data_IF_915528990879
#
_entry.id   IF_915528990879
#
_cell.length_a   1.000
_cell.length_b   1.000
_cell.length_c   1.000
_cell.angle_alpha   90.00
_cell.angle_beta   90.00
_cell.angle_gamma   90.00
#
_symmetry.space_group_name_H-M   'P 1'
#
loop_
_entity.id
_entity.type
_entity.pdbx_description
1 polymer ?
#
# COMPACT_ATOMS: atom_id res chain seq x y z
N UNK A 1 18.21 -29.75 12.89
CA UNK A 1 18.41 -31.09 13.89
C UNK A 1 18.20 -32.69 12.68
N UNK A 2 18.61 -33.60 13.02
CA UNK A 2 18.53 -34.80 12.20
C UNK A 2 17.26 -35.42 12.87
N UNK A 3 15.80 -35.55 12.39
CA UNK A 3 14.61 -35.98 12.66
C UNK A 3 14.53 -37.66 11.99
N UNK A 4 15.56 -38.68 11.64
CA UNK A 4 15.70 -39.68 11.41
C UNK A 4 16.46 -40.74 11.80
N UNK A 5 16.33 -42.05 11.89
CA UNK A 5 17.35 -42.95 12.52
C UNK A 5 18.74 -42.68 12.02
N UNK A 6 19.85 -43.13 12.95
CA UNK A 6 21.43 -42.93 12.45
C UNK A 6 21.83 -43.12 11.50
N UNK A 7 22.12 -42.24 10.73
CA UNK A 7 22.89 -42.60 9.57
C UNK A 7 24.22 -42.46 9.24
N UNK A 8 25.06 -43.58 10.53
CA UNK A 8 26.99 -43.04 10.54
C UNK A 8 27.37 -42.79 9.63
N UNK A 9 27.23 -43.42 8.29
CA UNK A 9 27.94 -43.32 6.83
C UNK A 9 27.52 -41.78 6.13
N UNK A 10 26.90 -40.89 7.29
CA UNK A 10 26.92 -39.17 6.46
C UNK A 10 27.08 -38.50 8.08
N UNK A 11 27.81 -39.39 8.94
CA UNK A 11 27.75 -38.71 10.36
C UNK A 11 26.76 -38.09 11.28
N UNK A 12 25.36 -38.27 10.33
CA UNK A 12 24.43 -37.82 11.06
C UNK A 12 23.65 -39.17 11.99
N UNK A 13 23.13 -38.24 13.26
CA UNK A 13 22.50 -39.06 14.51
C UNK A 13 21.26 -38.32 15.10
N UNK A 14 20.61 -39.16 15.19
CA UNK A 14 19.08 -38.26 15.43
C UNK A 14 19.15 -37.49 16.81
N UNK A 15 18.05 -36.76 16.79
CA UNK A 15 18.94 -35.75 17.71
C UNK A 15 19.83 -34.78 17.42
N UNK A 16 20.91 -34.93 16.99
CA UNK A 16 21.98 -34.19 16.77
C UNK A 16 21.57 -33.06 15.57
N UNK A 17 22.91 -32.41 15.51
CA UNK A 17 23.23 -31.31 14.07
C UNK A 17 23.32 -32.11 13.21
N UNK A 18 22.82 -31.88 12.01
CA UNK A 18 22.89 -31.90 10.79
C UNK A 18 24.05 -31.46 9.68
N UNK A 19 24.81 -31.20 10.54
CA UNK A 19 25.96 -29.96 9.97
C UNK A 19 25.57 -28.82 9.14
N UNK A 20 24.68 -28.48 9.13
CA UNK A 20 24.16 -27.21 8.77
C UNK A 20 24.97 -26.09 10.07
N UNK A 21 25.09 -24.57 9.12
CA UNK A 21 25.66 -23.83 10.11
C UNK A 21 25.43 -23.93 11.88
N UNK A 22 26.42 -23.24 12.25
CA UNK A 22 26.67 -23.80 13.54
C UNK A 22 27.57 -23.10 14.66
N UNK A 23 27.51 -22.34 15.49
CA UNK A 23 26.14 -22.11 15.97
C UNK A 23 25.19 -20.97 14.80
N UNK A 24 23.85 -21.42 14.86
CA UNK A 24 23.08 -20.04 14.07
C UNK A 24 22.62 -19.30 15.21
N UNK A 25 23.35 -18.24 15.36
CA UNK A 25 22.41 -17.37 16.27
C UNK A 25 21.21 -16.97 15.86
N UNK A 26 20.25 -17.03 14.76
CA UNK A 26 18.73 -17.05 14.52
C UNK A 26 18.20 -17.73 15.02
N UNK A 27 18.71 -18.81 15.19
CA UNK A 27 18.01 -20.08 15.87
C UNK A 27 17.82 -19.77 17.53
N UNK A 28 19.27 -19.26 17.62
CA UNK A 28 18.77 -19.03 20.09
C UNK A 28 18.25 -17.55 20.04
N UNK A 29 18.41 -16.83 18.98
CA UNK A 29 17.24 -15.19 19.06
C UNK A 29 16.04 -15.56 18.54
N UNK A 30 15.65 -16.68 18.22
CA UNK A 30 14.03 -16.99 18.13
C UNK A 30 13.84 -17.78 19.32
N UNK A 31 14.44 -18.44 19.99
CA UNK A 31 14.34 -19.20 21.11
C UNK A 31 13.89 -18.15 22.63
N UNK A 32 14.93 -17.14 22.45
CA UNK A 32 14.85 -16.07 23.60
C UNK A 32 13.35 -15.46 23.07
N UNK A 33 12.91 -14.87 22.19
CA UNK A 33 11.91 -14.52 21.65
C UNK A 33 10.69 -15.23 21.88
N UNK A 34 10.24 -16.65 22.07
CA UNK A 34 9.27 -17.50 21.96
C UNK A 34 9.63 -17.56 23.88
N UNK A 35 10.95 -17.91 24.46
CA UNK A 35 10.43 -17.72 26.41
C UNK A 35 10.18 -16.68 26.95
N UNK A 36 10.29 -15.50 25.91
CA UNK A 36 9.77 -14.01 26.58
C UNK A 36 8.17 -13.71 26.24
N UNK A 37 8.41 -14.40 25.26
CA UNK A 37 6.20 -14.23 24.70
C UNK A 37 5.49 -15.06 25.29
N UNK A 38 5.70 -16.37 25.91
CA UNK A 38 5.60 -16.86 26.80
C UNK A 38 5.41 -16.68 28.50
N UNK A 39 6.42 -15.98 28.49
CA UNK A 39 6.60 -15.57 30.03
C UNK A 39 5.44 -13.97 29.92
N UNK A 40 5.64 -13.25 28.95
CA UNK A 40 4.57 -12.07 28.61
C UNK A 40 2.84 -12.15 28.15
N UNK A 41 2.36 -13.78 27.57
CA UNK A 41 1.34 -14.04 27.82
C UNK A 41 1.23 -13.24 26.01
N UNK A 42 1.70 -12.78 25.45
CA UNK A 42 2.01 -12.22 24.01
C UNK A 42 3.10 -12.50 23.05
N UNK A 43 2.70 -12.25 22.05
CA UNK A 43 4.14 -12.53 20.94
C UNK A 43 4.71 -10.90 20.84
N UNK A 44 6.02 -11.22 21.78
CA UNK A 44 7.06 -10.06 21.75
C UNK A 44 7.53 -8.95 21.21
N UNK A 45 8.08 -9.88 19.91
CA UNK A 45 8.10 -8.85 18.44
C UNK A 45 7.23 -7.93 17.72
N UNK A 46 5.85 -8.52 18.28
CA UNK A 46 4.27 -7.50 17.99
C UNK A 46 4.56 -6.48 18.28
N UNK A 47 4.57 -5.53 16.58
CA UNK A 47 4.80 -3.91 16.69
C UNK A 47 3.37 -3.58 17.31
N UNK A 48 3.14 -2.49 18.32
CA UNK A 48 1.86 -2.75 18.76
C UNK A 48 0.58 -1.72 17.62
N UNK A 49 1.91 -1.35 17.02
CA UNK A 49 1.08 0.02 16.26
C UNK A 49 0.39 -0.84 14.71
N UNK A 50 0.75 -1.77 14.63
CA UNK A 50 -0.11 -2.47 13.23
C UNK A 50 -1.65 -2.86 14.18
N UNK A 51 -1.79 -3.30 15.28
CA UNK A 51 -2.74 -3.94 16.01
C UNK A 51 -3.65 -2.91 16.31
N UNK A 52 -3.23 -1.71 16.60
CA UNK A 52 -4.04 -0.36 17.45
C UNK A 52 -4.57 -0.37 15.62
N UNK A 53 -3.78 0.22 14.58
CA UNK A 53 -4.64 0.74 12.91
C UNK A 53 -5.40 0.20 12.45
N UNK A 54 -5.20 -1.27 12.53
CA UNK A 54 -6.00 -2.09 11.52
C UNK A 54 -6.88 -3.04 12.23
N UNK A 55 -6.62 -3.82 13.57
CA UNK A 55 -7.68 -4.21 14.11
C UNK A 55 -8.89 -3.89 14.92
N UNK A 56 -8.07 -2.78 15.94
CA UNK A 56 -8.78 -2.19 16.92
C UNK A 56 -9.44 -0.85 16.29
N UNK A 57 -8.64 0.46 15.85
CA UNK A 57 -9.45 1.16 15.02
C UNK A 57 -9.85 1.30 13.19
N UNK A 58 -9.93 0.20 13.01
CA UNK A 58 -9.43 -0.57 11.42
C UNK A 58 -9.64 1.24 10.59
N UNK A 59 -8.63 1.70 10.84
CA UNK A 59 -8.48 3.02 10.16
C UNK A 59 -8.15 1.95 8.39
N UNK A 60 -9.19 3.03 7.35
CA UNK A 60 -8.81 2.86 6.32
C UNK A 60 -8.18 3.72 5.55
N UNK A 61 -7.64 3.85 4.63
CA UNK A 61 -7.27 5.18 3.98
C UNK A 61 -8.31 6.15 3.45
N UNK A 62 -8.36 7.35 3.65
CA UNK A 62 -8.88 8.07 3.28
C UNK A 62 -8.79 8.43 1.46
N UNK A 63 -7.81 8.04 0.85
CA UNK A 63 -7.86 8.05 -0.58
C UNK A 63 -8.14 6.77 -1.41
N UNK A 64 -7.88 6.99 -2.63
CA UNK A 64 -7.44 5.68 -3.34
C UNK A 64 -6.43 6.52 -4.76
N UNK A 65 -5.66 5.68 -4.35
CA UNK A 65 -4.34 6.40 -5.55
C UNK A 65 -4.38 6.10 -6.82
N UNK A 66 -4.71 6.85 -7.65
CA UNK A 66 -4.42 6.57 -9.20
C UNK A 66 -2.72 6.96 -9.97
N UNK A 67 -2.73 5.74 -10.66
CA UNK A 67 -1.01 6.44 -11.39
C UNK A 67 -1.36 6.12 -13.13
N UNK A 68 -0.09 6.53 -13.89
CA UNK A 68 -0.06 5.38 -14.73
C UNK A 68 0.16 4.03 -15.13
N UNK A 69 0.77 3.52 -13.83
CA UNK A 69 1.01 2.12 -13.96
C UNK A 69 -0.41 1.66 -12.70
N UNK A 70 -1.08 2.05 -12.38
CA UNK A 70 -1.96 1.79 -11.82
C UNK A 70 -3.36 2.51 -11.81
N UNK A 71 -3.91 2.18 -12.92
CA UNK A 71 -5.18 3.10 -13.22
C UNK A 71 -6.39 2.51 -13.09
N UNK A 72 -6.89 3.16 -11.79
CA UNK A 72 -7.74 2.03 -11.10
C UNK A 72 -9.38 2.93 -11.79
N UNK A 73 -10.35 2.11 -12.33
CA UNK A 73 -11.40 2.43 -12.77
C UNK A 73 -13.09 2.94 -11.86
N UNK A 74 -12.37 2.79 -10.77
CA UNK A 74 -13.63 3.32 -9.89
C UNK A 74 -12.52 3.52 -8.65
N UNK A 75 -13.46 4.13 -7.99
CA UNK A 75 -13.40 4.13 -5.99
C UNK A 75 -14.60 4.45 -5.25
N UNK A 76 -14.52 4.17 -4.06
CA UNK A 76 -15.74 3.93 -3.24
C UNK A 76 -15.70 5.49 -2.92
N UNK A 77 -17.73 5.33 -2.69
CA UNK A 77 -17.88 6.88 -2.33
C UNK A 77 -17.40 7.23 -0.99
N UNK A 78 -16.82 8.83 -1.09
CA UNK A 78 -16.53 9.26 0.47
C UNK A 78 -14.87 9.64 0.52
N UNK A 79 -14.19 8.64 -0.73
CA UNK A 79 -13.10 9.03 -0.77
C UNK A 79 -12.50 9.83 -1.61
N UNK A 80 -10.72 10.48 -1.52
CA UNK A 80 -10.71 11.60 -2.30
C UNK A 80 -9.76 10.33 -3.50
N UNK A 81 -9.77 11.15 -4.62
CA UNK A 81 -8.67 10.60 -5.44
C UNK A 81 -7.64 11.61 -5.73
N UNK A 82 -6.60 10.46 -5.34
CA UNK A 82 -4.94 11.18 -5.13
C UNK A 82 -4.55 10.88 -6.51
N UNK A 83 -4.17 11.31 -7.34
CA UNK A 83 -3.55 11.82 -8.60
C UNK A 83 -1.95 12.01 -8.29
N UNK A 84 -0.81 9.92 -8.37
CA UNK A 84 0.20 10.08 -8.47
C UNK A 84 1.13 10.23 -9.74
N UNK A 85 2.01 11.83 -9.95
CA UNK A 85 2.92 11.22 -11.37
C UNK A 85 4.39 11.31 -10.97
N UNK A 86 5.28 10.83 -11.86
CA UNK A 86 6.50 11.02 -12.13
C UNK A 86 7.41 12.51 -12.54
N UNK A 87 6.27 13.58 -12.52
CA UNK A 87 7.43 14.83 -13.01
C UNK A 87 5.97 15.80 -12.66
N UNK A 88 6.49 17.05 -12.70
CA UNK A 88 5.40 18.47 -12.30
C UNK A 88 4.08 17.92 -13.21
N UNK A 89 2.98 18.06 -12.82
CA UNK A 89 2.00 18.29 -13.50
C UNK A 89 0.73 19.41 -13.21
N UNK A 90 -0.39 19.62 -14.17
CA UNK A 90 -1.39 19.86 -14.12
C UNK A 90 -2.54 19.23 -14.01
N UNK A 91 -3.49 18.41 -13.17
CA UNK A 91 -4.70 17.72 -13.64
C UNK A 91 -5.49 18.73 -13.75
N UNK A 92 -6.02 18.45 -14.95
CA UNK A 92 -7.00 19.17 -15.81
C UNK A 92 -8.43 18.82 -15.34
N UNK A 93 -9.52 18.52 -14.46
CA UNK A 93 -10.47 17.53 -14.33
C UNK A 93 -11.78 18.01 -14.07
N UNK A 94 -12.64 17.21 -14.49
CA UNK A 94 -14.25 17.29 -13.78
C UNK A 94 -15.07 16.20 -13.55
N UNK A 95 -16.04 16.67 -12.72
CA UNK A 95 -17.15 15.73 -12.01
C UNK A 95 -18.68 15.92 -13.01
N UNK A 96 -18.95 16.50 -13.79
CA UNK A 96 -19.99 16.80 -14.38
C UNK A 96 -19.57 16.82 -16.22
N UNK A 97 -18.97 16.10 -16.71
CA UNK A 97 -18.71 15.59 -18.42
C UNK A 97 -18.44 17.48 -18.67
N UNK A 98 -17.40 18.15 -17.80
CA UNK A 98 -16.62 19.13 -18.78
C UNK A 98 -17.31 20.45 -18.42
N UNK A 99 -18.47 20.18 -17.92
CA UNK A 99 -19.96 21.35 -17.49
C UNK A 99 -18.65 22.66 -16.80
N UNK A 100 -18.12 22.03 -15.72
CA UNK A 100 -16.69 22.83 -14.81
C UNK A 100 -15.87 21.96 -14.99
N UNK A 101 -14.56 22.96 -15.23
CA UNK A 101 -13.34 22.39 -15.08
C UNK A 101 -12.65 23.20 -14.11
N UNK A 102 -11.77 21.87 -13.42
CA UNK A 102 -10.58 22.83 -12.52
C UNK A 102 -9.15 21.69 -12.80
N UNK A 103 -8.30 22.88 -12.27
CA UNK A 103 -6.77 22.50 -12.87
C UNK A 103 -6.38 22.72 -11.61
N UNK A 104 -5.70 21.48 -11.09
CA UNK A 104 -4.76 21.36 -9.63
C UNK A 104 -3.74 20.90 -10.07
N UNK A 105 -2.65 21.70 -9.49
CA UNK A 105 -1.19 21.75 -9.59
C UNK A 105 -0.72 20.01 -9.10
N UNK A 106 0.02 19.72 -9.24
CA UNK A 106 0.67 18.62 -7.96
C UNK A 106 2.27 19.18 -7.31
N UNK A 107 1.93 18.56 -6.33
CA UNK A 107 2.99 19.19 -5.56
C UNK A 107 4.54 18.12 -5.16
N UNK A 108 5.59 18.50 -4.86
CA UNK A 108 6.43 17.05 -5.38
C UNK A 108 6.47 16.93 -3.56
N UNK A 109 6.32 15.31 -3.20
CA UNK A 109 6.30 14.85 -1.92
C UNK A 109 8.30 14.61 -1.60
N UNK A 110 8.71 14.39 -0.43
CA UNK A 110 9.81 14.34 -0.44
C UNK A 110 10.66 12.50 -0.72
N UNK A 111 9.98 12.19 -1.64
CA UNK A 111 10.23 11.12 -2.03
C UNK A 111 10.76 11.35 -3.57
N UNK A 112 10.47 12.36 -4.31
CA UNK A 112 9.77 13.19 -5.53
C UNK A 112 8.54 12.26 -6.46
N UNK A 113 7.93 12.27 -5.80
CA UNK A 113 6.15 11.57 -6.49
C UNK A 113 5.69 13.14 -6.24
N UNK A 114 4.69 13.44 -7.02
CA UNK A 114 4.14 14.61 -7.38
C UNK A 114 3.08 14.26 -7.30
N UNK A 115 2.20 14.72 -6.56
CA UNK A 115 0.45 14.53 -6.19
C UNK A 115 -0.02 15.51 -6.06
N UNK A 116 -1.50 15.26 -6.05
CA UNK A 116 -2.34 15.76 -6.18
C UNK A 116 -3.70 15.20 -5.36
N UNK A 117 -4.67 15.91 -4.45
CA UNK A 117 -5.88 14.91 -4.31
C UNK A 117 -7.25 15.73 -4.65
N UNK A 118 -7.80 15.18 -5.23
CA UNK A 118 -9.07 15.87 -5.84
C UNK A 118 -10.17 15.53 -5.20
N UNK A 119 -10.85 16.73 -5.12
CA UNK A 119 -12.10 16.59 -3.89
C UNK A 119 -13.23 15.92 -4.81
N UNK A 120 -13.11 14.58 -4.75
CA UNK A 120 -14.81 13.80 -5.36
C UNK A 120 -15.17 13.54 -4.25
N UNK A 121 -14.83 13.11 -2.96
CA UNK A 121 -15.42 12.44 -1.77
C UNK A 121 -17.44 13.05 -1.86
N UNK A 122 -17.09 13.86 -2.03
CA UNK A 122 -18.80 14.07 -1.94
C UNK A 122 -19.66 13.80 -3.30
N UNK A 123 -19.14 13.33 -4.36
CA UNK A 123 -19.86 13.03 -5.20
C UNK A 123 -20.58 11.45 -4.47
N UNK A 124 -21.88 11.41 -5.44
CA UNK A 124 -23.17 10.39 -5.54
C UNK A 124 -21.98 8.89 -6.27
N UNK A 125 -22.50 8.19 -5.63
CA UNK A 125 -22.27 6.79 -6.44
C UNK A 125 -23.15 6.79 -7.69
N UNK A 126 -22.34 5.87 -8.50
CA UNK A 126 -22.43 6.37 -10.05
C UNK A 126 -22.36 7.36 -10.98
N UNK A 127 -21.38 8.48 -10.15
CA UNK A 127 -20.76 9.46 -10.58
C UNK A 127 -19.36 9.21 -11.44
N UNK A 128 -18.72 9.96 -12.09
CA UNK A 128 -17.61 9.47 -12.97
C UNK A 128 -16.62 11.19 -12.81
N UNK A 129 -15.49 10.84 -12.39
CA UNK A 129 -14.59 11.48 -12.80
C UNK A 129 -13.56 11.03 -14.17
N UNK A 130 -13.60 12.47 -14.64
CA UNK A 130 -12.86 12.47 -15.74
C UNK A 130 -11.79 13.71 -15.75
N UNK A 131 -10.64 13.03 -16.43
CA UNK A 131 -9.24 14.16 -16.43
C UNK A 131 -8.53 13.69 -17.13
N UNK A 132 -7.39 14.61 -17.42
CA UNK A 132 -5.90 14.45 -18.17
C UNK A 132 -5.17 15.16 -17.58
N UNK A 133 -3.68 15.37 -18.42
CA UNK A 133 -2.52 16.07 -17.47
C UNK A 133 -2.14 16.92 -18.58
N UNK A 134 -1.98 18.53 -18.12
CA UNK A 134 -1.10 19.34 -18.65
C UNK A 134 0.60 19.39 -17.96
N UNK A 135 1.37 19.05 -19.08
CA UNK A 135 2.67 18.67 -18.51
C UNK A 135 3.74 20.01 -18.82
N UNK A 136 3.42 21.24 -17.68
CA UNK A 136 4.45 22.25 -17.87
C UNK A 136 5.84 22.54 -18.71
N UNK A 137 6.60 22.04 -18.49
CA UNK A 137 8.28 21.08 -18.72
C UNK A 137 8.11 21.25 -19.91
N UNK A 138 7.23 20.59 -20.50
CA UNK A 138 7.58 20.15 -21.78
C UNK A 138 6.17 20.93 -22.64
N UNK A 139 4.96 21.87 -22.39
CA UNK A 139 4.48 22.68 -22.81
C UNK A 139 3.11 22.13 -23.93
N UNK A 140 2.66 20.53 -23.10
CA UNK A 140 2.40 19.80 -23.41
C UNK A 140 1.07 19.19 -22.96
N UNK A 141 -0.04 18.73 -23.89
CA UNK A 141 -1.15 17.90 -22.98
C UNK A 141 -0.84 16.18 -23.36
N UNK A 142 -0.94 15.70 -22.09
CA UNK A 142 -0.71 14.24 -22.50
C UNK A 142 -2.00 13.31 -23.73
N UNK A 143 -3.25 14.44 -24.00
CA UNK A 143 -4.29 14.24 -25.13
C UNK A 143 -4.87 12.97 -24.75
N UNK A 144 -4.85 12.04 -23.28
CA UNK A 144 -5.60 11.45 -23.37
C UNK A 144 -6.45 11.48 -22.29
N UNK A 145 -7.62 11.43 -22.24
CA UNK A 145 -8.75 11.57 -21.42
C UNK A 145 -9.15 9.92 -20.52
N UNK A 146 -8.71 10.12 -18.88
CA UNK A 146 -8.53 9.06 -18.13
C UNK A 146 -10.41 9.09 -17.05
N UNK A 147 -11.07 7.93 -16.92
CA UNK A 147 -11.81 8.12 -16.20
C UNK A 147 -12.06 7.34 -14.90
N UNK A 148 -12.83 7.72 -14.14
CA UNK A 148 -12.98 6.90 -12.36
C UNK A 148 -14.51 6.94 -12.25
N UNK A 149 -14.87 5.79 -11.82
CA UNK A 149 -16.33 5.65 -11.44
C UNK A 149 -16.75 5.62 -9.96
N UNK A 150 -17.51 6.44 -9.47
CA UNK A 150 -17.79 6.25 -7.79
C UNK A 150 -18.67 5.44 -7.24
N UNK A 151 -18.23 3.98 -7.17
CA UNK A 151 -18.89 3.24 -6.61
C UNK A 151 -19.64 3.32 -5.28
N UNK A 152 -20.77 2.17 -4.66
CA UNK A 152 -21.29 2.67 -3.66
C UNK A 152 -20.03 2.08 -2.45
N UNK A 153 -20.29 3.27 -1.27
CA UNK A 153 -19.17 3.02 -0.27
C UNK A 153 -18.69 1.58 0.39
N UNK A 154 -17.59 1.51 0.54
CA UNK A 154 -16.94 0.13 1.12
C UNK A 154 -17.98 -0.24 2.42
N UNK A 155 -18.71 -1.24 2.63
CA UNK A 155 -19.76 -1.81 3.40
C UNK A 155 -18.74 -2.19 4.35
N UNK A 156 -18.24 -2.20 5.20
CA UNK A 156 -18.10 -2.25 6.39
C UNK A 156 -18.19 -3.82 6.94
#
# INVERSE_FOLDING_TARGET
VWDRPDLPERELRLGAPSGSAMPLVWARAEHIKLLRSLRDGKVFDMPPQGVERYIKRKTVSPFRTWRFNNKIRSLPAGKLLRVELAARGVVHWSSDKWLTVRDDNTVENAFGVHLVDLDVAGLQPGSTVVFTFFWPEASRWENVDFTVGIDPSDSR
#
